data_IF_369494653874
#
_entry.id   IF_369494653874
#
_cell.length_a   1.000
_cell.length_b   1.000
_cell.length_c   1.000
_cell.angle_alpha   90.00
_cell.angle_beta   90.00
_cell.angle_gamma   90.00
#
_symmetry.space_group_name_H-M   'P 1'
#
loop_
_entity.id
_entity.type
_entity.pdbx_description
1 polymer ?
#
# COMPACT_ATOMS: atom_id res chain seq x y z
N UNK A 1 -8.01 10.14 0.47
CA UNK A 1 -7.98 8.96 1.25
C UNK A 1 -7.76 7.78 0.25
N UNK A 2 -6.38 7.45 -0.12
CA UNK A 2 -6.27 7.05 -1.15
C UNK A 2 -7.03 5.18 -0.75
N UNK A 3 -8.26 5.33 -1.55
CA UNK A 3 -9.14 3.96 -1.24
C UNK A 3 -9.04 2.94 -2.58
N UNK A 4 -7.82 3.26 -3.80
CA UNK A 4 -8.06 2.86 -5.14
C UNK A 4 -6.79 3.26 -5.97
N UNK A 5 -6.11 2.24 -6.01
CA UNK A 5 -4.90 2.83 -7.27
C UNK A 5 -4.86 1.84 -8.18
N UNK A 6 -3.86 2.23 -9.14
CA UNK A 6 -3.83 1.16 -10.39
C UNK A 6 -2.34 0.61 -10.26
N UNK A 7 -2.00 -0.64 -10.96
CA UNK A 7 -0.81 -1.07 -10.89
C UNK A 7 -0.63 -2.10 -12.46
N UNK A 8 -0.01 -1.65 -13.06
CA UNK A 8 -0.96 -1.99 -14.24
C UNK A 8 0.56 -2.66 -15.50
N UNK A 9 1.59 -2.74 -14.60
CA UNK A 9 3.27 -3.13 -14.98
C UNK A 9 3.12 -4.66 -14.35
N UNK A 10 3.75 -5.40 -15.24
CA UNK A 10 5.07 -6.79 -14.68
C UNK A 10 5.39 -7.04 -13.52
N UNK A 11 5.75 -8.49 -12.92
CA UNK A 11 6.46 -8.16 -11.28
C UNK A 11 7.67 -7.86 -11.88
N UNK A 12 8.02 -8.25 -12.98
CA UNK A 12 9.54 -8.33 -13.37
C UNK A 12 9.85 -6.60 -13.42
N UNK A 13 9.06 -5.61 -14.54
CA UNK A 13 9.17 -4.16 -14.28
C UNK A 13 8.95 -3.70 -13.07
N UNK A 14 7.78 -4.06 -11.88
CA UNK A 14 8.33 -3.67 -10.85
C UNK A 14 9.85 -3.98 -10.21
N UNK A 15 10.36 -4.92 -10.13
CA UNK A 15 11.52 -5.37 -9.84
C UNK A 15 12.80 -4.66 -9.95
N UNK A 16 12.71 -4.24 -11.19
CA UNK A 16 13.74 -3.79 -12.02
C UNK A 16 13.43 -2.43 -11.41
N UNK A 17 12.51 -1.82 -11.21
CA UNK A 17 12.59 -0.46 -10.90
C UNK A 17 12.93 0.14 -9.82
N UNK A 18 13.00 -0.77 -8.59
CA UNK A 18 13.31 -0.47 -7.46
C UNK A 18 13.94 -1.56 -6.81
N UNK A 19 15.10 -2.43 -7.57
CA UNK A 19 16.35 -3.13 -7.83
C UNK A 19 16.13 -4.18 -6.96
N UNK A 20 14.79 -4.77 -6.91
CA UNK A 20 14.80 -6.20 -6.13
C UNK A 20 15.01 -7.36 -6.92
N UNK A 21 14.73 -8.47 -6.36
CA UNK A 21 15.11 -10.09 -6.77
C UNK A 21 14.13 -9.97 -7.78
N UNK A 22 14.30 -10.80 -8.47
CA UNK A 22 13.41 -11.64 -9.79
C UNK A 22 12.06 -12.11 -9.31
N UNK A 23 11.05 -12.06 -8.63
CA UNK A 23 10.04 -12.89 -8.49
C UNK A 23 10.13 -14.08 -9.35
N UNK A 24 9.42 -14.75 -8.56
CA UNK A 24 9.25 -15.98 -8.83
C UNK A 24 7.64 -16.44 -9.23
N UNK A 25 7.06 -15.29 -9.30
CA UNK A 25 5.38 -15.37 -9.63
C UNK A 25 5.36 -14.57 -10.59
N UNK A 26 4.27 -14.99 -11.14
CA UNK A 26 3.40 -13.84 -12.11
C UNK A 26 2.55 -13.03 -11.65
N UNK A 27 2.23 -12.02 -12.39
CA UNK A 27 1.37 -10.42 -11.72
C UNK A 27 0.54 -10.20 -13.06
N UNK A 28 -0.80 -10.17 -12.81
CA UNK A 28 -1.20 -9.16 -13.81
C UNK A 28 -2.31 -8.19 -13.44
N UNK A 29 -1.93 -7.27 -14.27
CA UNK A 29 -2.83 -5.59 -14.43
C UNK A 29 -3.61 -5.61 -14.02
N UNK A 30 -3.99 -5.05 -12.64
CA UNK A 30 -4.76 -4.20 -11.76
C UNK A 30 -5.09 -2.89 -12.09
N UNK A 31 -5.84 -2.54 -12.90
CA UNK A 31 -6.37 -1.28 -13.19
C UNK A 31 -7.51 -0.51 -12.22
N UNK A 32 -7.67 -1.88 -10.76
CA UNK A 32 -8.53 -0.70 -10.12
C UNK A 32 -8.08 -1.96 -8.58
N UNK A 33 -6.81 -1.80 -8.49
CA UNK A 33 -6.15 -1.92 -7.03
C UNK A 33 -7.29 -1.41 -5.97
N UNK A 34 -7.44 -2.28 -4.90
CA UNK A 34 -8.58 -2.52 -4.01
C UNK A 34 -7.85 -3.15 -2.57
N UNK A 35 -9.48 -2.20 -1.55
CA UNK A 35 -8.82 -3.19 -0.04
C UNK A 35 -9.21 -4.60 -0.66
N UNK A 36 -8.58 -4.88 0.85
CA UNK A 36 -8.63 -6.58 0.63
C UNK A 36 -7.68 -7.34 -0.11
N UNK A 37 -7.64 -7.27 -1.28
CA UNK A 37 -6.67 -7.63 -2.67
C UNK A 37 -5.51 -7.73 -2.27
N UNK A 38 -4.88 -9.07 -2.74
CA UNK A 38 -3.36 -9.02 -2.56
C UNK A 38 -2.36 -8.67 -3.52
N UNK A 39 -1.98 -7.66 -3.39
CA UNK A 39 -1.13 -6.61 -4.30
C UNK A 39 0.38 -6.71 -4.01
N UNK A 40 1.57 -6.65 -4.97
CA UNK A 40 2.70 -6.64 -4.98
C UNK A 40 3.15 -5.29 -3.88
N UNK A 41 4.10 -5.58 -3.11
CA UNK A 41 4.27 -4.96 -1.93
C UNK A 41 6.04 -5.20 -2.07
N UNK A 42 6.80 -3.99 -1.94
CA UNK A 42 8.32 -4.19 -1.79
C UNK A 42 8.82 -4.19 -0.73
N UNK A 43 9.38 -5.49 0.09
CA UNK A 43 10.13 -5.11 1.53
C UNK A 43 11.60 -5.24 1.03
N UNK A 44 12.08 -5.04 2.28
CA UNK A 44 13.86 -5.22 2.40
C UNK A 44 14.12 -5.48 3.56
N UNK A 45 15.06 -7.23 2.95
CA UNK A 45 15.48 -8.20 4.07
C UNK A 45 16.79 -8.54 3.57
N UNK A 46 17.59 -8.50 4.85
CA UNK A 46 18.83 -8.48 4.87
C UNK A 46 19.64 -7.84 3.55
N UNK A 47 19.53 -6.65 3.12
CA UNK A 47 20.08 -5.34 2.36
C UNK A 47 19.76 -6.01 0.70
N UNK A 48 18.20 -6.83 0.68
CA UNK A 48 18.39 -7.67 -0.19
C UNK A 48 16.27 -7.04 -0.77
N UNK A 49 16.36 -6.57 -2.17
CA UNK A 49 14.52 -5.86 -2.19
C UNK A 49 14.29 -7.26 -2.82
N UNK A 50 12.82 -7.60 -2.09
CA UNK A 50 12.44 -8.75 -3.35
C UNK A 50 11.03 -8.04 -2.77
N UNK A 51 10.15 -8.17 -3.72
CA UNK A 51 8.79 -7.71 -4.17
C UNK A 51 8.00 -9.08 -4.01
N UNK A 52 6.47 -8.99 -3.18
CA UNK A 52 6.13 -9.99 -2.33
C UNK A 52 4.34 -9.37 -2.65
N UNK A 53 3.64 -10.40 -2.54
CA UNK A 53 2.06 -9.87 -2.57
C UNK A 53 1.54 -10.21 -1.31
N UNK A 54 1.10 -9.21 -1.12
CA UNK A 54 0.55 -8.67 0.50
C UNK A 54 -1.15 -8.64 0.22
N UNK A 55 -1.94 -8.58 1.28
CA UNK A 55 -3.11 -7.91 1.72
C UNK A 55 -3.35 -6.53 1.71
N UNK A 56 -4.09 -5.61 0.89
CA UNK A 56 -4.33 -4.63 1.52
C UNK A 56 -5.24 -4.21 2.47
N UNK A 57 -5.14 -3.93 3.70
CA UNK A 57 -5.15 -3.04 4.83
C UNK A 57 -4.82 -3.75 5.92
N UNK A 58 -4.37 -3.35 6.75
CA UNK A 58 -3.25 -4.27 7.82
C UNK A 58 -3.83 -4.45 8.92
N UNK A 59 -3.39 -6.39 9.16
CA UNK A 59 -4.47 -6.80 10.35
C UNK A 59 -3.29 -7.02 11.46
N UNK A 60 -2.97 -6.13 12.45
CA UNK A 60 -1.83 -6.34 13.64
C UNK A 60 -2.29 -7.61 14.26
N UNK A 61 -0.66 -7.76 14.21
CA UNK A 61 -0.42 -9.21 14.92
C UNK A 61 -0.97 -9.98 15.70
N UNK A 62 -1.67 -9.17 17.07
CA UNK A 62 -2.67 -9.42 18.02
C UNK A 62 -3.69 -9.77 18.03
N UNK A 63 -4.50 -9.38 16.62
CA UNK A 63 -5.63 -9.16 16.50
C UNK A 63 -6.25 -10.69 16.44
N UNK A 64 -7.38 -10.90 17.01
CA UNK A 64 -8.23 -11.86 17.12
C UNK A 64 -8.88 -12.34 15.30
N UNK A 65 -9.20 -11.35 15.06
CA UNK A 65 -10.18 -11.37 13.80
C UNK A 65 -9.51 -10.65 12.79
N UNK A 66 -9.66 -10.93 11.05
CA UNK A 66 -9.33 -10.42 10.01
C UNK A 66 -9.60 -9.70 9.71
N UNK A 67 -10.69 -9.35 9.89
CA UNK A 67 -12.08 -8.49 9.60
C UNK A 67 -11.81 -6.82 10.00
N UNK A 68 -10.43 -7.03 10.93
CA UNK A 68 -10.31 -5.60 11.59
C UNK A 68 -9.50 -4.67 10.26
N UNK A 69 -8.57 -5.69 9.16
CA UNK A 69 -8.19 -4.98 8.12
C UNK A 69 -8.42 -4.49 7.44
N UNK A 70 -10.17 -4.34 7.17
CA UNK A 70 -10.98 -3.85 5.94
C UNK A 70 -10.62 -2.45 6.68
N UNK A 71 -10.55 -1.98 7.84
CA UNK A 71 -10.67 -0.39 8.97
C UNK A 71 -9.26 0.05 8.32
N UNK A 72 -8.16 -0.50 8.46
CA UNK A 72 -6.70 -0.22 8.52
C UNK A 72 -5.63 -0.12 6.79
N UNK A 73 -6.47 0.44 6.09
CA UNK A 73 -6.33 0.41 4.98
C UNK A 73 -5.57 1.63 4.97
N UNK A 74 -5.73 2.64 5.68
CA UNK A 74 -4.47 3.67 5.71
C UNK A 74 -4.12 3.88 6.90
N UNK A 75 -2.78 4.48 7.43
CA UNK A 75 -2.01 4.80 8.51
C UNK A 75 -1.37 6.37 8.33
N UNK A 76 -2.39 7.00 8.93
CA UNK A 76 -1.74 8.99 9.03
C UNK A 76 -0.63 8.51 9.81
N UNK A 77 0.31 9.18 9.36
CA UNK A 77 1.68 9.59 9.60
C UNK A 77 1.91 10.49 10.78
N UNK A 78 0.63 11.19 10.89
CA UNK A 78 0.90 12.23 12.66
C UNK A 78 0.61 11.06 13.48
N UNK A 79 0.01 10.25 13.29
CA UNK A 79 0.06 9.39 14.48
C UNK A 79 0.34 7.58 14.36
N UNK A 80 0.62 7.40 13.51
CA UNK A 80 0.80 6.14 13.12
C UNK A 80 2.25 5.47 14.50
N UNK A 81 2.85 6.17 14.58
CA UNK A 81 3.71 6.06 15.82
C UNK A 81 3.53 5.62 17.60
N UNK A 82 2.05 6.08 17.38
CA UNK A 82 1.26 5.90 19.04
C UNK A 82 0.18 4.93 18.72
N UNK A 83 0.02 4.21 17.69
CA UNK A 83 -1.18 4.27 17.46
C UNK A 83 -1.36 2.53 17.58
N UNK A 84 -1.58 1.36 18.35
CA UNK A 84 -1.09 0.22 18.41
C UNK A 84 -1.37 -0.91 17.34
N UNK A 85 -2.24 -0.29 16.93
CA UNK A 85 -2.60 -1.34 15.12
C UNK A 85 -1.35 -1.29 14.82
N UNK A 86 -1.08 -0.01 14.73
CA UNK A 86 0.82 0.30 13.57
C UNK A 86 1.73 0.58 14.15
N UNK A 87 2.27 0.92 15.28
CA UNK A 87 3.48 1.46 16.26
C UNK A 87 4.43 0.16 15.97
N UNK A 88 4.17 -1.33 15.77
CA UNK A 88 5.24 -2.29 15.68
C UNK A 88 5.70 -1.67 14.30
N UNK A 89 4.42 -1.99 13.65
CA UNK A 89 4.80 -2.32 11.86
C UNK A 89 5.35 -0.78 11.55
N UNK A 90 5.37 0.38 12.25
CA UNK A 90 5.77 1.69 11.79
C UNK A 90 7.89 1.16 12.32
N UNK A 91 8.40 1.13 13.34
CA UNK A 91 9.25 0.97 13.21
C UNK A 91 10.65 -0.23 12.87
N UNK A 92 9.21 -1.31 12.40
CA UNK A 92 10.01 -2.61 12.00
C UNK A 92 10.15 -3.07 10.72
N UNK A 93 8.80 -2.97 10.32
CA UNK A 93 8.06 -3.11 9.02
C UNK A 93 7.54 -2.17 7.82
N UNK A 94 8.58 -1.67 7.77
CA UNK A 94 8.37 -0.43 6.45
C UNK A 94 8.61 -1.59 5.12
N UNK A 95 7.51 -0.66 4.10
CA UNK A 95 7.31 -1.30 2.53
C UNK A 95 7.01 0.08 1.87
N UNK A 96 7.42 -0.59 0.17
CA UNK A 96 6.24 0.27 -0.79
C UNK A 96 5.69 -0.31 -1.18
N UNK A 97 4.75 0.56 -1.83
CA UNK A 97 3.91 -0.18 -2.51
C UNK A 97 3.66 0.55 -3.80
N UNK A 98 4.07 -0.05 -5.08
CA UNK A 98 4.46 0.34 -6.43
C UNK A 98 2.66 0.67 -6.89
N UNK A 99 2.66 1.71 -7.73
CA UNK A 99 1.46 2.30 -8.42
C UNK A 99 2.04 2.93 -9.82
N UNK A 100 1.06 3.25 -10.83
CA UNK A 100 1.79 3.87 -11.82
C UNK A 100 0.53 4.85 -11.98
N UNK A 101 -0.49 5.05 -10.84
CA UNK A 101 -1.58 6.08 -10.22
C UNK A 101 -2.33 5.81 -9.53
N UNK A 102 -3.36 6.78 -9.26
CA UNK A 102 -4.76 6.33 -8.04
C UNK A 102 -5.33 7.34 -8.41
N UNK A 103 -6.28 6.74 -7.74
CA UNK A 103 -7.80 7.34 -8.02
C UNK A 103 -8.15 8.59 -6.49
N UNK A 104 -8.65 9.56 -6.62
CA UNK A 104 -9.18 10.35 -5.73
C UNK A 104 -9.95 10.93 -6.66
N UNK A 105 -11.32 11.53 -5.41
CA UNK A 105 -12.81 11.86 -5.74
C UNK A 105 -12.93 13.28 -5.18
N UNK A 106 -13.08 13.99 -6.66
CA UNK A 106 -13.21 15.69 -6.37
C UNK A 106 -14.83 15.83 -6.33
N UNK A 107 -14.50 17.19 -5.48
CA UNK A 107 -15.92 17.33 -5.36
C UNK A 107 -16.20 18.74 -6.43
N UNK A 108 -16.81 18.39 -7.64
CA UNK A 108 -17.40 19.40 -8.75
C UNK A 108 -18.81 19.03 -8.59
N UNK A 109 -19.42 20.31 -8.49
CA UNK A 109 -20.60 20.91 -8.30
C UNK A 109 -21.46 20.37 -7.90
N UNK A 110 -21.11 19.76 -6.39
CA UNK A 110 -21.60 18.38 -5.55
C UNK A 110 -21.92 17.48 -5.80
N UNK A 111 -21.34 17.17 -6.90
CA UNK A 111 -21.26 15.80 -7.13
C UNK A 111 -19.62 15.13 -6.72
N UNK A 112 -19.40 13.89 -6.55
CA UNK A 112 -17.94 13.57 -6.69
C UNK A 112 -17.70 12.81 -7.72
N UNK A 113 -16.87 13.30 -8.54
CA UNK A 113 -15.90 12.74 -9.98
C UNK A 113 -14.64 11.91 -9.31
N UNK A 114 -14.95 10.74 -10.13
CA UNK A 114 -13.25 9.70 -9.66
C UNK A 114 -12.45 10.59 -11.12
N UNK A 115 -10.83 10.90 -10.75
CA UNK A 115 -10.14 11.33 -10.93
C UNK A 115 -8.73 10.24 -11.01
N UNK A 116 -8.19 10.17 -12.05
CA UNK A 116 -6.74 9.34 -11.53
C UNK A 116 -5.78 9.98 -11.58
N UNK A 117 -4.91 10.04 -10.67
CA UNK A 117 -3.60 10.90 -10.73
C UNK A 117 -2.63 9.74 -10.87
N UNK A 118 -1.84 10.28 -12.03
CA UNK A 118 -0.75 9.53 -12.32
C UNK A 118 0.54 11.00 -12.25
N UNK A 119 1.57 10.44 -12.18
CA UNK A 119 2.99 11.05 -11.99
C UNK A 119 3.64 11.20 -13.71
N UNK A 120 3.93 12.56 -14.19
CA UNK A 120 4.44 13.05 -15.21
C UNK A 120 5.93 12.70 -15.31
N UNK A 121 6.59 12.17 -14.17
CA UNK A 121 7.91 11.89 -14.10
C UNK A 121 8.25 10.88 -14.10
N UNK A 122 7.49 9.48 -13.26
CA UNK A 122 7.75 8.62 -13.20
C UNK A 122 6.80 7.61 -13.63
N UNK A 123 6.58 6.98 -14.24
CA UNK A 123 6.10 5.63 -14.63
C UNK A 123 5.52 4.58 -14.03
N UNK A 124 6.32 4.31 -12.93
CA UNK A 124 6.04 3.69 -12.03
C UNK A 124 6.77 4.45 -10.61
N UNK A 125 5.80 4.79 -9.82
CA UNK A 125 6.13 5.03 -8.16
C UNK A 125 5.88 4.37 -7.29
N UNK A 126 6.12 4.67 -6.21
CA UNK A 126 5.42 3.68 -4.94
C UNK A 126 5.26 4.69 -4.07
N UNK A 127 3.92 4.05 -3.27
CA UNK A 127 3.64 4.87 -1.62
C UNK A 127 4.61 4.49 -0.74
N UNK A 128 4.83 5.41 0.43
CA UNK A 128 5.39 4.75 1.81
C UNK A 128 4.14 4.12 2.32
N UNK A 129 4.55 3.02 2.75
CA UNK A 129 3.63 1.55 3.54
C UNK A 129 4.66 0.97 4.80
N UNK A 130 3.85 0.74 5.44
CA UNK A 130 3.88 -0.30 7.05
C UNK A 130 3.34 -1.70 6.61
N UNK A 131 3.52 -3.52 7.15
CA UNK A 131 3.21 -4.06 6.86
C UNK A 131 3.53 -4.51 8.41
N UNK A 132 2.32 -5.74 8.16
CA UNK A 132 2.53 -7.03 9.46
C UNK A 132 2.17 -8.65 9.52
N UNK A 133 2.80 -9.20 10.04
CA UNK A 133 2.11 -11.08 9.80
C UNK A 133 1.26 -11.27 10.84
N UNK A 134 0.07 -11.83 10.43
CA UNK A 134 -0.76 -12.01 10.96
C UNK A 134 -0.99 -13.78 11.14
N UNK A 135 -1.50 -14.39 12.01
CA UNK A 135 -1.65 -15.44 11.76
C UNK A 135 -2.82 -15.88 12.35
N UNK A 136 -4.22 -16.42 11.60
CA UNK A 136 -5.34 -16.97 12.10
C UNK A 136 -4.90 -17.65 12.92
N UNK A 137 -6.57 -18.03 13.26
CA UNK A 137 -6.94 -19.28 14.79
C UNK A 137 -5.91 -20.67 13.79
N UNK A 138 -6.39 -20.73 12.57
CA UNK A 138 -6.49 -22.00 11.94
C UNK A 138 -4.70 -22.14 11.56
N UNK A 139 -3.46 -21.01 12.17
CA UNK A 139 -2.37 -21.02 11.44
C UNK A 139 -2.08 -20.81 9.77
N UNK A 140 -2.77 -20.23 9.34
CA UNK A 140 -2.33 -19.40 8.46
C UNK A 140 -1.80 -18.21 8.55
N UNK A 141 -0.69 -18.30 7.67
CA UNK A 141 0.01 -16.94 7.76
C UNK A 141 -0.59 -15.84 6.97
N UNK A 142 -0.71 -14.94 7.28
CA UNK A 142 -0.67 -13.58 6.16
C UNK A 142 -0.19 -12.14 6.33
N UNK A 143 0.55 -12.18 5.45
CA UNK A 143 1.08 -10.42 4.97
C UNK A 143 0.08 -9.44 4.69
N UNK A 144 0.12 -8.41 5.52
CA UNK A 144 -0.78 -7.09 5.20
C UNK A 144 -0.35 -6.25 5.27
N UNK A 145 -0.55 -4.88 4.32
CA UNK A 145 0.16 -3.84 4.63
C UNK A 145 -1.06 -2.44 4.63
N UNK A 146 -0.90 -1.34 5.24
CA UNK A 146 -1.65 -0.06 5.22
C UNK A 146 -0.73 0.82 4.06
N UNK A 147 -1.23 1.58 4.16
CA UNK A 147 -0.45 2.58 2.88
C UNK A 147 -0.41 4.08 3.60
N UNK A 148 0.95 4.83 3.86
CA UNK A 148 1.03 6.01 4.82
C UNK A 148 0.19 7.04 3.90
N UNK A 149 -0.25 8.08 4.83
CA UNK A 149 -1.11 9.20 4.37
C UNK A 149 -0.52 10.44 5.37
N UNK A 150 -0.46 11.46 4.76
CA UNK A 150 0.11 12.76 5.07
C UNK A 150 -1.26 13.72 4.85
N UNK A 151 -1.07 14.74 6.04
CA UNK A 151 -2.47 16.00 5.50
C UNK A 151 -1.83 16.51 4.59
N UNK A 152 -3.08 17.36 4.70
CA UNK A 152 -3.35 18.34 2.79
C UNK A 152 -2.73 19.26 2.77
N UNK A 153 -1.58 19.46 1.81
CA UNK A 153 -0.77 20.00 1.31
C UNK A 153 -1.23 21.50 0.70
N UNK A 154 -1.95 21.01 -0.07
CA UNK A 154 -3.09 22.51 -1.14
C UNK A 154 -4.90 21.53 -1.46
N UNK A 155 -5.46 22.60 -1.68
CA UNK A 155 -7.04 22.22 -1.29
C UNK A 155 -7.72 21.50 -2.06
N UNK A 156 -7.28 19.90 -2.37
CA UNK A 156 -7.78 19.24 -3.23
C UNK A 156 -7.11 17.86 -2.93
N UNK A 157 -7.46 16.78 -2.24
CA UNK A 157 -7.28 15.77 -1.76
C UNK A 157 -5.98 15.90 -0.52
N UNK A 158 -6.37 14.32 -0.54
CA UNK A 158 -4.96 13.45 0.80
C UNK A 158 -4.22 13.14 0.05
N UNK A 159 -3.04 13.93 0.41
CA UNK A 159 -2.11 13.48 -0.18
C UNK A 159 -1.26 11.82 0.01
N UNK A 160 -1.00 11.04 -0.77
CA UNK A 160 0.01 10.07 -0.14
C UNK A 160 1.41 10.20 -0.49
N UNK A 161 2.33 9.99 0.37
CA UNK A 161 3.82 9.51 0.47
C UNK A 161 4.23 8.92 -0.71
N UNK A 162 4.80 9.72 -2.21
CA UNK A 162 4.92 8.92 -3.45
C UNK A 162 6.52 8.65 -2.70
N UNK A 163 7.17 7.97 -2.69
CA UNK A 163 8.72 8.22 -2.95
C UNK A 163 9.31 8.04 -4.49
N UNK A 164 10.03 8.59 -4.62
CA UNK A 164 10.50 8.68 -5.68
C UNK A 164 11.16 7.33 -6.35
#
# INVERSE_FOLDING_TARGET
MCGRYTITVDADSIAWRFGAERPEFEFEPVYNAAPTQSLPVIIETESQRQVVMMRWGLIPFWSKDMSIGNKLINARVETVHQKPAFKKAFYQSRCLIPADGYYEWLKVNGRKQPMRIISTQQNIFSFAGIWDRWVSPEGTAIHSFSILTTPRLIPSGIYIIVCP
#
